data_IF_949271882502
#
_entry.id   IF_949271882502
#
_cell.length_a   1.000
_cell.length_b   1.000
_cell.length_c   1.000
_cell.angle_alpha   90.00
_cell.angle_beta   90.00
_cell.angle_gamma   90.00
#
_symmetry.space_group_name_H-M   'P 1'
#
loop_
_entity.id
_entity.type
_entity.pdbx_description
1 polymer ?
#
# COMPACT_ATOMS: atom_id res chain seq x y z
N UNK A 1 16.29 -6.30 -6.05
CA UNK A 1 15.54 -7.27 -6.33
C UNK A 1 13.69 -6.91 -6.43
N UNK A 2 13.23 -7.47 -6.93
CA UNK A 2 11.26 -7.23 -7.18
C UNK A 2 11.07 -7.84 -5.74
N UNK A 3 9.83 -7.15 -4.94
CA UNK A 3 9.03 -7.18 -4.05
C UNK A 3 7.52 -7.42 -4.24
N UNK A 4 6.79 -7.80 -4.04
CA UNK A 4 5.21 -7.70 -4.04
C UNK A 4 5.04 -7.40 -2.48
N UNK A 5 4.48 -5.96 -2.24
CA UNK A 5 3.83 -5.75 -0.69
C UNK A 5 2.65 -5.02 -0.70
N UNK A 6 1.58 -5.67 0.13
CA UNK A 6 0.90 -5.54 0.96
C UNK A 6 0.21 -4.48 1.39
N UNK A 7 -0.66 -3.76 1.79
CA UNK A 7 -0.79 -2.90 2.68
C UNK A 7 -2.38 -2.56 2.93
N UNK A 8 -2.64 -2.73 4.22
CA UNK A 8 -4.12 -1.94 5.02
C UNK A 8 -4.02 -1.02 6.17
N UNK A 9 -4.27 0.24 5.71
CA UNK A 9 -4.33 1.33 6.13
C UNK A 9 -5.65 1.68 6.90
N UNK A 10 -5.28 1.41 8.07
CA UNK A 10 -6.58 1.66 9.32
C UNK A 10 -6.73 2.70 10.00
N UNK A 11 -7.30 4.00 9.67
CA UNK A 11 -7.35 4.78 10.61
C UNK A 11 -8.39 4.77 11.59
N UNK A 12 -8.29 4.89 13.05
CA UNK A 12 -8.95 5.03 14.26
C UNK A 12 -10.07 6.02 14.68
N UNK A 13 -10.71 6.50 13.33
CA UNK A 13 -12.02 7.53 13.48
C UNK A 13 -12.84 7.50 12.63
N UNK A 14 -14.09 8.01 13.46
CA UNK A 14 -15.28 7.64 12.47
C UNK A 14 -15.31 8.04 10.94
N UNK A 15 -14.83 8.88 10.61
CA UNK A 15 -14.70 9.73 9.18
C UNK A 15 -13.35 8.56 8.71
N UNK A 16 -13.08 7.57 8.18
CA UNK A 16 -11.65 6.69 8.11
C UNK A 16 -11.74 6.47 6.36
N UNK A 17 -12.87 6.89 5.77
CA UNK A 17 -12.52 6.80 4.53
C UNK A 17 -12.30 7.32 3.53
N UNK A 18 -12.17 8.35 3.59
CA UNK A 18 -11.16 9.85 2.90
C UNK A 18 -10.04 9.78 2.87
N UNK A 19 -9.02 9.53 4.20
CA UNK A 19 -8.26 8.86 4.11
C UNK A 19 -7.26 7.71 3.81
N UNK A 20 -8.09 7.17 3.98
CA UNK A 20 -7.53 5.86 2.63
C UNK A 20 -7.92 5.92 1.32
N UNK A 21 -9.00 6.70 0.75
CA UNK A 21 -9.10 7.01 -0.55
C UNK A 21 -7.84 7.58 -0.80
N UNK A 22 -7.75 8.46 0.08
CA UNK A 22 -6.04 9.84 -0.45
C UNK A 22 -5.47 8.76 -0.63
N UNK A 23 -4.53 8.08 0.61
CA UNK A 23 -3.40 7.30 0.38
C UNK A 23 -3.22 6.44 -0.75
N UNK A 24 -4.70 5.50 -1.29
CA UNK A 24 -4.59 4.75 -2.17
C UNK A 24 -4.74 5.89 -3.84
N UNK A 25 -4.76 6.67 -3.57
CA UNK A 25 -4.93 7.60 -4.77
C UNK A 25 -3.24 7.68 -4.85
N UNK A 26 -2.54 8.39 -3.79
CA UNK A 26 -1.14 8.29 -4.01
C UNK A 26 0.11 7.31 -4.21
N UNK A 27 -0.42 6.26 -3.92
CA UNK A 27 -0.12 5.00 -4.44
C UNK A 27 -0.47 4.64 -5.96
N UNK A 28 -1.39 4.97 -6.58
CA UNK A 28 -1.60 4.83 -7.91
C UNK A 28 -0.99 6.05 -8.77
N UNK A 29 -0.71 7.01 -8.38
CA UNK A 29 -0.14 8.12 -8.90
C UNK A 29 1.32 7.92 -8.89
N UNK A 30 1.48 6.85 -8.18
CA UNK A 30 3.51 6.39 -7.47
C UNK A 30 4.10 6.12 -9.21
N UNK A 31 3.53 5.71 -10.16
CA UNK A 31 4.03 5.08 -11.44
C UNK A 31 4.34 3.14 -10.84
N UNK A 32 4.00 2.89 -10.33
CA UNK A 32 4.53 1.06 -9.76
C UNK A 32 3.05 0.97 -10.20
N UNK A 33 2.80 -0.73 -10.74
CA UNK A 33 2.26 -1.68 -10.24
C UNK A 33 1.62 -1.46 -9.28
N UNK A 34 -0.18 -1.05 -9.11
CA UNK A 34 -0.78 -0.77 -7.82
C UNK A 34 -2.22 -1.99 -8.34
N UNK A 35 -2.08 -3.00 -7.52
CA UNK A 35 -3.27 -3.74 -6.98
C UNK A 35 -4.40 -3.94 -6.02
N UNK A 36 -5.89 -3.47 -6.37
CA UNK A 36 -6.29 -3.41 -5.14
C UNK A 36 -7.67 -4.30 -5.29
N UNK A 37 -7.70 -4.86 -3.82
CA UNK A 37 -8.81 -5.90 -3.21
C UNK A 37 -9.63 -5.09 -2.17
N UNK A 38 -10.67 -5.56 -2.26
CA UNK A 38 -11.78 -5.16 -1.08
C UNK A 38 -10.81 -5.29 0.46
N UNK A 39 -9.68 -5.58 0.79
CA UNK A 39 -8.82 -5.91 2.23
C UNK A 39 -7.85 -5.16 2.28
N UNK A 40 -7.11 -5.24 0.73
CA UNK A 40 -5.51 -4.50 0.57
C UNK A 40 -5.52 -3.70 -0.60
N UNK A 41 -4.77 -3.30 -0.78
CA UNK A 41 -3.60 -2.57 -1.61
C UNK A 41 -2.74 -2.32 -1.75
N UNK A 42 -1.86 -3.54 -3.02
CA UNK A 42 -0.72 -4.21 -3.18
C UNK A 42 -0.14 -3.22 -4.39
N UNK A 43 1.51 -3.48 -3.74
CA UNK A 43 2.31 -2.42 -4.79
C UNK A 43 3.61 -3.56 -4.98
N UNK A 44 3.69 -3.49 -6.53
CA UNK A 44 5.38 -4.54 -6.83
C UNK A 44 6.20 -3.46 -7.53
N UNK A 45 7.25 -3.60 -7.25
CA UNK A 45 8.55 -3.07 -8.00
C UNK A 45 9.93 -3.65 -7.35
N UNK A 46 10.84 -2.49 -8.07
CA UNK A 46 12.17 -2.83 -7.19
C UNK A 46 12.50 -2.44 -5.76
N UNK A 47 12.60 -3.55 -5.31
CA UNK A 47 12.69 -3.36 -3.66
C UNK A 47 13.06 -1.79 -3.07
N UNK A 48 14.09 -1.15 -3.63
CA UNK A 48 14.68 0.52 -2.77
C UNK A 48 13.59 1.69 -3.23
N UNK A 49 13.33 1.44 -4.56
CA UNK A 49 12.28 2.43 -5.51
C UNK A 49 10.52 2.27 -4.43
N UNK A 50 10.35 1.02 -4.52
CA UNK A 50 9.24 0.82 -3.57
C UNK A 50 9.25 1.40 -2.51
N UNK A 51 10.68 0.81 -1.49
CA UNK A 51 10.26 0.88 0.07
C UNK A 51 10.34 3.00 0.41
N UNK A 52 11.27 3.43 -0.83
CA UNK A 52 11.63 4.64 -1.17
C UNK A 52 9.91 5.47 -0.75
N UNK A 53 9.32 5.45 -1.91
CA UNK A 53 8.01 5.57 -2.53
C UNK A 53 7.12 5.07 -0.73
N UNK A 54 7.19 4.33 0.03
CA UNK A 54 6.31 3.27 0.68
C UNK A 54 6.51 4.51 1.98
N UNK A 55 7.90 4.55 1.99
CA UNK A 55 8.51 5.86 3.04
C UNK A 55 7.65 6.78 3.47
N UNK A 56 7.74 7.76 2.12
CA UNK A 56 6.90 8.68 2.32
C UNK A 56 5.42 9.08 2.09
N UNK A 57 4.90 7.79 1.56
CA UNK A 57 3.30 7.52 1.87
C UNK A 57 2.80 7.21 3.11
N UNK A 58 3.36 6.06 3.25
CA UNK A 58 2.97 5.93 4.73
C UNK A 58 3.12 7.03 5.95
N UNK A 59 4.42 7.53 5.89
CA UNK A 59 4.19 8.68 7.07
C UNK A 59 3.51 10.15 6.47
N UNK A 60 3.01 10.47 5.39
CA UNK A 60 2.07 11.17 5.12
C UNK A 60 0.77 10.64 5.28
N UNK A 61 0.14 9.17 5.18
CA UNK A 61 -1.05 8.36 5.40
C UNK A 61 -0.85 8.93 7.12
N UNK A 62 -0.15 8.51 8.26
CA UNK A 62 0.03 8.40 9.45
C UNK A 62 -0.01 9.51 10.34
N UNK A 63 0.35 10.66 9.17
CA UNK A 63 0.31 12.01 9.96
C UNK A 63 -0.85 13.06 9.29
N UNK A 64 -1.88 12.08 8.80
CA UNK A 64 -2.93 12.72 8.71
C UNK A 64 -4.20 12.44 9.38
N UNK A 65 -3.79 11.45 10.50
CA UNK A 65 -4.99 10.81 11.34
C UNK A 65 -4.43 10.94 12.86
N UNK A 66 -5.42 10.91 13.49
CA UNK A 66 -4.85 11.08 15.11
C UNK A 66 -4.26 9.91 15.33
N UNK A 67 -4.99 8.69 14.83
CA UNK A 67 -4.82 7.40 15.31
C UNK A 67 -4.74 6.65 14.58
N UNK A 68 -4.09 5.63 13.73
CA UNK A 68 -3.95 4.70 12.92
C UNK A 68 -2.79 3.40 12.76
N UNK A 69 -3.24 2.32 12.39
CA UNK A 69 -2.58 1.30 11.94
C UNK A 69 -2.11 1.05 10.58
N UNK A 70 -1.15 0.37 9.84
CA UNK A 70 -0.82 0.71 8.85
C UNK A 70 -0.36 -1.04 9.34
N UNK A 71 -0.38 -2.07 8.45
CA UNK A 71 -0.75 -3.25 7.95
C UNK A 71 0.89 -3.91 6.74
N UNK A 72 1.73 -3.99 6.92
CA UNK A 72 2.75 -4.14 5.99
C UNK A 72 3.36 -5.57 5.98
N UNK A 73 2.53 -6.32 4.38
CA UNK A 73 3.67 -7.68 4.47
C UNK A 73 4.67 -7.69 2.97
N UNK A 74 5.45 -7.90 3.50
CA UNK A 74 6.62 -7.59 2.38
C UNK A 74 7.16 -9.40 1.70
N UNK A 75 6.65 -9.91 0.48
CA UNK A 75 6.84 -10.68 -0.29
C UNK A 75 8.19 -10.84 -1.47
N UNK A 76 9.40 -11.66 -0.98
CA UNK A 76 11.02 -11.52 -1.89
C UNK A 76 10.92 -11.95 -3.24
N UNK A 77 9.51 -11.75 -4.01
CA UNK A 77 9.16 -11.83 -5.25
C UNK A 77 7.86 -11.31 -6.10
N UNK A 78 8.38 -11.03 -7.00
CA UNK A 78 7.32 -10.20 -7.76
C UNK A 78 6.10 -11.52 -7.89
N UNK A 79 5.08 -10.85 -7.47
CA UNK A 79 3.56 -11.51 -7.69
C UNK A 79 2.34 -11.27 -8.24
N UNK A 80 2.70 -9.96 -9.47
CA UNK A 80 1.61 -9.24 -9.92
C UNK A 80 0.91 -10.01 -10.77
N UNK A 81 1.21 -11.26 -11.06
CA UNK A 81 1.10 -11.76 -12.49
C UNK A 81 0.39 -12.92 -11.58
N UNK A 82 0.41 -13.24 -10.03
CA UNK A 82 -0.37 -14.56 -9.62
C UNK A 82 -1.73 -14.71 -10.09
N UNK A 83 -2.49 -15.29 -10.34
CA UNK A 83 -3.79 -16.13 -10.72
C UNK A 83 -3.81 -17.76 -10.16
N UNK A 84 -4.74 -18.02 -9.46
CA UNK A 84 -5.37 -18.73 -8.84
C UNK A 84 -5.38 -20.36 -9.89
N UNK A 85 -5.00 -21.47 -9.87
CA UNK A 85 -4.21 -22.20 -10.20
C UNK A 85 -5.22 -23.83 -10.30
N UNK A 86 -6.45 -23.36 -9.50
CA UNK A 86 -7.65 -24.65 -8.58
C UNK A 86 -8.38 -24.27 -8.25
#
# INVERSE_FOLDING_TARGET
MHISVELTFTPLQDSYEPEIISFIKRLRASGFTVLENPLSTQVYGAYDEVMCMLQKEIKAALQGVEGGLMYIKIVKSDRSDYEPNF
#
